data_IF_193218305197
#
_entry.id   IF_193218305197
#
_cell.length_a   1.000
_cell.length_b   1.000
_cell.length_c   1.000
_cell.angle_alpha   90.00
_cell.angle_beta   90.00
_cell.angle_gamma   90.00
#
_symmetry.space_group_name_H-M   'P 1'
#
loop_
_entity.id
_entity.type
_entity.pdbx_description
1 polymer ?
#
# COMPACT_ATOMS: atom_id res chain seq x y z
N UNK A 1 -15.56 -7.34 14.71
CA UNK A 1 -14.75 -6.15 14.76
C UNK A 1 -14.12 -4.71 14.02
N UNK A 2 -14.44 -4.70 12.94
CA UNK A 2 -14.53 -3.67 12.32
C UNK A 2 -15.86 -2.28 13.03
N UNK A 3 -16.96 -3.16 13.44
CA UNK A 3 -18.20 -1.94 14.49
C UNK A 3 -16.87 -1.31 15.28
N UNK A 4 -16.17 -1.95 16.05
CA UNK A 4 -15.70 -1.64 17.47
C UNK A 4 -14.41 -0.99 17.20
N UNK A 5 -13.58 -0.93 16.40
CA UNK A 5 -12.46 -0.51 15.54
C UNK A 5 -13.44 0.98 15.31
N UNK A 6 -14.22 1.30 14.60
CA UNK A 6 -14.52 2.22 14.03
C UNK A 6 -14.99 3.37 15.37
N UNK A 7 -15.95 2.60 16.69
CA UNK A 7 -16.48 3.61 17.45
C UNK A 7 -15.10 4.08 18.26
N UNK A 8 -13.87 3.03 18.16
CA UNK A 8 -12.59 3.29 18.68
C UNK A 8 -11.94 4.72 18.40
N UNK A 9 -11.94 4.70 16.86
CA UNK A 9 -11.46 6.15 16.35
C UNK A 9 -12.41 7.29 15.73
N UNK A 10 -13.67 7.06 16.99
CA UNK A 10 -14.69 8.44 16.72
C UNK A 10 -14.28 8.96 18.43
N UNK A 11 -13.28 8.57 19.36
CA UNK A 11 -12.94 8.78 20.48
C UNK A 11 -11.48 9.21 20.32
N UNK A 12 -11.12 10.25 21.11
CA UNK A 12 -9.38 11.00 21.13
C UNK A 12 -8.61 9.82 21.30
N UNK A 13 -8.98 8.48 21.76
CA UNK A 13 -7.48 7.18 21.96
C UNK A 13 -7.13 7.09 20.76
N UNK A 14 -7.31 6.80 19.63
CA UNK A 14 -6.72 6.45 18.97
C UNK A 14 -7.45 7.12 17.37
N UNK A 15 -6.35 7.52 16.20
CA UNK A 15 -7.18 8.08 15.36
C UNK A 15 -7.21 6.77 13.80
N UNK A 16 -6.76 5.91 13.94
CA UNK A 16 -6.89 5.19 12.63
C UNK A 16 -6.24 3.36 12.94
N UNK A 17 -7.54 2.59 12.94
CA UNK A 17 -6.92 0.92 12.98
C UNK A 17 -6.90 0.21 11.82
N UNK A 18 -5.79 -0.26 11.31
CA UNK A 18 -5.70 -0.94 10.43
C UNK A 18 -6.23 -2.61 10.73
N UNK A 19 -7.15 -3.10 10.35
CA UNK A 19 -7.74 -4.52 10.75
C UNK A 19 -7.44 -5.71 9.18
N UNK A 20 -7.26 -6.45 9.88
CA UNK A 20 -6.69 -7.82 8.48
C UNK A 20 -7.55 -8.92 8.87
N UNK A 21 -7.74 -9.76 7.74
CA UNK A 21 -8.50 -10.65 7.57
C UNK A 21 -7.19 -12.68 7.27
N UNK A 22 -6.81 -13.06 7.68
CA UNK A 22 -6.54 -14.62 7.03
C UNK A 22 -7.13 -15.64 5.99
N UNK A 23 -6.67 -16.48 5.29
CA UNK A 23 -7.42 -17.43 4.53
C UNK A 23 -6.39 -18.42 4.72
N UNK A 24 -6.57 -19.90 5.23
CA UNK A 24 -5.90 -20.82 5.20
C UNK A 24 -6.49 -21.38 3.62
N UNK A 25 -5.13 -22.25 3.40
CA UNK A 25 -5.97 -22.73 1.89
C UNK A 25 -4.42 -24.09 2.10
N UNK A 26 -5.06 -25.50 2.31
CA UNK A 26 -4.68 -26.66 2.19
C UNK A 26 -4.87 -26.97 0.21
N UNK A 27 -3.32 -27.62 0.70
CA UNK A 27 -3.81 -28.37 -1.30
C UNK A 27 -3.03 -30.41 -0.83
N UNK A 28 -3.90 -30.75 -1.82
CA UNK A 28 -3.41 -32.79 -1.82
C UNK A 28 -1.57 -32.67 -2.22
N UNK A 29 -1.34 -31.38 -2.86
CA UNK A 29 -0.23 -31.86 -3.33
C UNK A 29 0.66 -30.22 -2.84
N UNK A 30 2.53 -30.76 -2.53
CA UNK A 30 3.20 -29.40 -2.43
C UNK A 30 3.28 -28.53 -3.41
N UNK A 31 2.83 -27.43 -2.73
CA UNK A 31 2.71 -25.77 -3.91
C UNK A 31 4.18 -25.51 -4.31
N UNK A 32 3.87 -25.86 -5.45
CA UNK A 32 5.29 -25.42 -6.05
C UNK A 32 5.56 -23.44 -6.32
N UNK A 33 6.49 -23.03 -5.47
CA UNK A 33 6.49 -21.72 -4.67
C UNK A 33 7.15 -21.06 -6.37
N UNK A 34 8.18 -21.88 -7.33
CA UNK A 34 8.57 -20.93 -8.66
C UNK A 34 7.32 -21.04 -9.30
N UNK A 35 6.77 -22.18 -9.89
CA UNK A 35 5.60 -21.70 -10.93
C UNK A 35 4.49 -20.45 -10.35
N UNK A 36 4.49 -20.64 -9.11
CA UNK A 36 3.37 -19.67 -8.38
C UNK A 36 4.44 -18.07 -8.62
N UNK A 37 5.47 -17.87 -8.26
CA UNK A 37 6.06 -16.52 -8.52
C UNK A 37 5.86 -16.10 -10.14
N UNK A 38 6.51 -17.31 -10.95
CA UNK A 38 5.89 -16.82 -12.51
C UNK A 38 4.79 -16.19 -12.44
N UNK A 39 3.67 -17.07 -12.30
CA UNK A 39 2.44 -16.34 -12.20
C UNK A 39 2.38 -14.99 -12.12
N UNK A 40 2.95 -14.99 -10.54
CA UNK A 40 2.90 -13.47 -10.03
C UNK A 40 3.03 -12.85 -10.65
N UNK A 41 4.28 -12.79 -10.73
CA UNK A 41 4.58 -11.57 -11.95
C UNK A 41 4.06 -11.35 -12.95
N UNK A 42 4.08 -12.74 -13.91
CA UNK A 42 3.10 -11.99 -15.17
C UNK A 42 1.82 -11.31 -14.99
N UNK A 43 0.95 -12.17 -13.59
CA UNK A 43 -0.14 -10.90 -13.47
C UNK A 43 0.03 -9.41 -13.26
N UNK A 44 1.29 -9.03 -12.29
CA UNK A 44 1.76 -8.14 -11.60
C UNK A 44 3.07 -7.44 -11.83
N UNK A 45 3.12 -7.44 -13.12
CA UNK A 45 4.42 -6.88 -13.87
C UNK A 45 5.35 -5.40 -13.10
N UNK A 46 4.38 -4.90 -12.36
CA UNK A 46 4.41 -3.26 -11.68
C UNK A 46 4.68 -3.48 -10.56
N UNK A 47 4.95 -4.46 -9.87
CA UNK A 47 4.60 -4.15 -8.16
C UNK A 47 6.15 -4.82 -7.45
N UNK A 48 6.46 -4.31 -6.72
CA UNK A 48 7.74 -5.14 -5.93
C UNK A 48 7.58 -6.46 -5.84
N UNK A 49 7.82 -7.35 -6.47
CA UNK A 49 7.61 -8.35 -6.38
C UNK A 49 8.89 -9.14 -6.01
N UNK A 50 8.05 -10.24 -4.75
CA UNK A 50 9.21 -10.70 -3.96
C UNK A 50 8.71 -12.30 -3.93
N UNK A 51 10.30 -13.30 -3.82
CA UNK A 51 9.91 -14.36 -3.38
C UNK A 51 11.48 -14.73 -2.19
N UNK A 52 10.62 -15.07 -0.55
CA UNK A 52 11.54 -14.71 0.61
C UNK A 52 11.83 -16.15 1.02
N UNK A 53 12.96 -16.77 1.15
CA UNK A 53 12.41 -17.93 2.23
C UNK A 53 13.15 -17.88 3.49
N UNK A 54 12.04 -19.02 4.25
CA UNK A 54 12.14 -18.79 5.59
C UNK A 54 12.79 -19.58 6.64
N UNK A 55 13.04 -19.69 7.64
CA UNK A 55 13.73 -20.57 8.67
C UNK A 55 12.93 -21.79 8.69
N UNK A 56 11.85 -22.00 8.53
CA UNK A 56 11.12 -22.74 8.73
C UNK A 56 10.69 -24.27 7.03
N UNK A 57 11.47 -23.46 6.35
CA UNK A 57 11.48 -24.37 4.81
C UNK A 57 10.34 -23.77 4.14
N UNK A 58 9.32 -22.75 4.78
CA UNK A 58 8.34 -22.02 4.00
C UNK A 58 8.78 -21.35 3.23
N UNK A 59 7.98 -20.15 2.36
CA UNK A 59 8.46 -19.41 1.45
C UNK A 59 7.52 -18.32 1.62
N UNK A 60 7.52 -17.17 2.01
CA UNK A 60 6.99 -15.76 1.81
C UNK A 60 6.87 -15.13 0.67
N UNK A 61 5.76 -14.78 -0.28
CA UNK A 61 6.10 -14.56 -1.67
C UNK A 61 4.79 -13.52 -1.60
N UNK A 62 4.68 -12.28 -2.70
CA UNK A 62 4.13 -11.75 -3.15
C UNK A 62 3.74 -10.44 -4.14
N UNK A 63 3.18 -9.23 -4.46
CA UNK A 63 3.22 -8.27 -4.85
C UNK A 63 2.58 -7.37 -4.63
N UNK A 64 3.95 -6.33 -3.87
CA UNK A 64 3.62 -5.35 -2.93
C UNK A 64 3.62 -3.85 -4.20
N UNK A 65 2.85 -3.41 -3.90
CA UNK A 65 2.36 -1.80 -4.62
C UNK A 65 3.43 -0.55 -3.70
N UNK A 66 3.12 -1.15 -2.77
CA UNK A 66 4.07 -0.13 -1.70
C UNK A 66 5.17 0.13 -1.51
N UNK A 67 6.35 0.64 -1.49
CA UNK A 67 7.79 1.31 -1.03
C UNK A 67 7.55 1.41 -0.04
N UNK A 68 8.01 1.17 1.06
CA UNK A 68 8.27 1.59 2.02
C UNK A 68 9.13 2.32 2.28
N UNK A 69 10.61 2.15 2.04
CA UNK A 69 11.70 2.94 2.05
C UNK A 69 12.93 2.27 0.83
N UNK A 70 13.11 3.10 -0.24
CA UNK A 70 14.42 2.99 -1.09
C UNK A 70 15.45 4.00 -0.95
N UNK A 71 16.86 3.55 -0.46
CA UNK A 71 18.04 4.76 -0.08
C UNK A 71 18.90 4.58 -1.27
N UNK A 72 19.71 4.71 -2.07
CA UNK A 72 20.87 5.16 -3.04
C UNK A 72 21.36 6.52 -2.78
N UNK A 73 22.94 5.92 -2.15
CA UNK A 73 23.69 6.68 -1.50
C UNK A 73 23.16 7.91 -0.28
N UNK A 74 22.83 8.91 -0.12
CA UNK A 74 22.61 10.11 0.18
C UNK A 74 20.81 10.71 0.31
N UNK A 75 20.37 10.23 -1.10
CA UNK A 75 18.60 10.35 -1.12
C UNK A 75 18.12 9.04 -0.93
N UNK A 76 16.78 9.17 -0.96
CA UNK A 76 15.95 8.32 -0.15
C UNK A 76 14.40 8.21 -0.75
N UNK A 77 13.41 7.74 -1.13
CA UNK A 77 12.52 7.70 -1.14
C UNK A 77 11.48 6.85 -0.81
N UNK A 78 9.85 6.95 -0.18
CA UNK A 78 9.14 6.34 -0.22
C UNK A 78 7.79 6.90 -0.88
N UNK A 79 7.14 5.56 -1.01
CA UNK A 79 5.47 5.61 -1.44
C UNK A 79 4.51 5.08 -0.99
N UNK A 80 4.09 5.84 0.25
CA UNK A 80 3.08 5.32 1.45
C UNK A 80 1.45 4.56 0.75
N UNK A 81 0.89 4.20 0.43
CA UNK A 81 -0.65 4.22 0.22
C UNK A 81 -1.62 3.91 1.14
N UNK A 82 -2.50 4.77 1.14
CA UNK A 82 -4.00 4.69 1.36
C UNK A 82 -5.15 5.26 1.25
N UNK A 83 -6.03 4.70 1.38
CA UNK A 83 -7.28 4.60 0.22
C UNK A 83 -7.22 3.92 -0.78
N UNK A 84 -8.35 3.18 -0.95
CA UNK A 84 -8.12 2.34 -2.26
C UNK A 84 -9.67 2.29 -2.94
N UNK A 85 -10.24 1.67 -3.89
CA UNK A 85 -11.24 1.46 -5.01
C UNK A 85 -11.04 0.47 -5.79
N UNK A 86 -12.07 -0.38 -6.40
CA UNK A 86 -11.92 -1.37 -7.16
C UNK A 86 -11.50 -0.75 -8.25
N UNK A 87 -10.46 -2.00 -8.77
CA UNK A 87 -10.87 -1.66 -10.88
C UNK A 87 -11.73 -2.26 -11.30
N UNK A 88 -11.89 -1.79 -12.33
CA UNK A 88 -13.50 -1.99 -13.24
C UNK A 88 -12.95 -2.43 -14.41
N UNK A 89 -13.86 -3.70 -14.86
CA UNK A 89 -13.26 -4.23 -16.34
C UNK A 89 -13.76 -2.71 -17.78
N UNK A 90 -14.54 -2.00 -17.55
CA UNK A 90 -14.42 -1.45 -17.99
C UNK A 90 -14.12 0.15 -18.11
N UNK A 91 -13.53 0.20 -18.73
CA UNK A 91 -12.80 1.82 -18.38
C UNK A 91 -13.02 2.66 -18.45
N UNK A 92 -14.57 3.10 -18.77
CA UNK A 92 -15.14 4.66 -18.36
C UNK A 92 -15.51 4.28 -16.99
N UNK A 93 -15.93 3.19 -16.23
CA UNK A 93 -16.31 2.90 -14.96
C UNK A 93 -15.49 2.86 -13.98
N UNK A 94 -14.04 2.49 -14.31
CA UNK A 94 -12.59 2.71 -13.77
C UNK A 94 -12.14 3.92 -13.66
N UNK A 95 -12.23 4.78 -14.73
CA UNK A 95 -11.55 6.03 -14.48
C UNK A 95 -12.74 6.78 -13.15
N UNK A 96 -13.95 6.66 -13.31
CA UNK A 96 -14.68 7.15 -12.96
C UNK A 96 -14.39 6.71 -11.15
N UNK A 97 -14.15 5.14 -11.26
CA UNK A 97 -14.09 4.44 -9.38
C UNK A 97 -12.69 5.45 -8.87
N UNK A 98 -11.80 5.65 -10.03
CA UNK A 98 -10.55 6.29 -9.56
C UNK A 98 -10.78 7.97 -9.06
N UNK A 99 -11.78 8.36 -9.51
CA UNK A 99 -11.87 9.68 -9.38
C UNK A 99 -12.90 9.53 -8.20
N UNK A 100 -13.49 8.83 -7.78
CA UNK A 100 -14.10 9.00 -6.64
C UNK A 100 -13.82 8.76 -5.75
N UNK A 101 -12.54 7.97 -5.80
CA UNK A 101 -11.38 7.80 -4.94
C UNK A 101 -10.79 8.90 -4.12
N UNK A 102 -9.98 9.47 -5.41
CA UNK A 102 -9.66 11.34 -5.18
C UNK A 102 -10.70 11.99 -4.38
N UNK A 103 -12.01 11.84 -4.91
CA UNK A 103 -13.33 13.20 -3.82
C UNK A 103 -13.28 12.93 -3.10
N UNK A 104 -13.15 11.22 -2.43
CA UNK A 104 -13.75 11.01 -1.27
C UNK A 104 -13.22 11.29 0.11
N UNK A 105 -14.20 12.23 0.85
CA UNK A 105 -13.23 12.63 2.46
C UNK A 105 -12.77 11.82 3.19
N UNK A 106 -13.18 10.98 3.33
CA UNK A 106 -12.85 9.85 4.49
C UNK A 106 -11.71 9.36 3.75
N UNK A 107 -11.31 8.83 2.49
CA UNK A 107 -10.05 8.06 2.35
C UNK A 107 -9.00 8.79 2.41
N UNK A 108 -9.20 10.27 1.41
CA UNK A 108 -8.34 11.54 2.19
C UNK A 108 -8.21 11.47 3.01
N UNK A 109 -8.37 11.78 4.17
CA UNK A 109 -8.55 11.92 5.32
C UNK A 109 -8.02 10.87 6.43
N UNK A 110 -7.71 9.64 5.58
CA UNK A 110 -6.96 8.62 6.43
C UNK A 110 -6.06 8.46 5.29
N UNK A 111 -5.54 8.93 4.73
CA UNK A 111 -4.49 9.32 3.52
C UNK A 111 -3.88 10.37 4.25
N UNK A 112 -4.11 11.67 4.43
CA UNK A 112 -3.26 12.61 5.53
C UNK A 112 -2.68 12.06 6.69
N UNK A 113 -3.69 10.43 7.23
CA UNK A 113 -3.01 10.93 8.66
C UNK A 113 -1.68 10.17 8.40
N UNK A 114 -1.53 9.04 7.72
CA UNK A 114 -0.21 8.91 7.01
C UNK A 114 0.96 9.73 6.65
N UNK A 115 0.43 10.24 5.86
CA UNK A 115 1.61 11.12 5.35
C UNK A 115 1.70 12.17 6.28
N UNK A 116 1.24 12.92 7.47
CA UNK A 116 1.46 13.78 8.35
C UNK A 116 2.62 13.04 9.17
N UNK A 117 2.29 11.82 9.42
CA UNK A 117 2.43 10.73 10.88
C UNK A 117 4.17 10.94 9.87
N UNK A 118 4.40 10.27 8.96
CA UNK A 118 5.32 10.33 8.32
C UNK A 118 6.40 11.86 7.90
N UNK A 119 5.76 12.66 7.49
CA UNK A 119 6.26 13.73 7.54
C UNK A 119 6.75 14.10 8.96
N UNK A 120 6.29 14.25 10.05
CA UNK A 120 6.83 14.46 10.92
C UNK A 120 8.04 13.91 11.71
N UNK A 121 7.83 12.42 11.07
CA UNK A 121 9.55 11.78 11.45
C UNK A 121 10.49 12.24 10.54
N UNK A 122 10.19 11.82 9.41
CA UNK A 122 11.36 11.67 8.61
C UNK A 122 12.16 13.62 8.25
N UNK A 123 11.07 14.55 8.75
CA UNK A 123 11.53 16.29 8.78
C UNK A 123 12.82 16.06 9.55
N UNK A 124 12.89 15.69 10.50
CA UNK A 124 14.17 15.47 11.38
C UNK A 124 15.35 14.65 11.66
N UNK A 125 14.90 13.86 10.26
CA UNK A 125 16.05 12.93 9.79
C UNK A 125 16.32 13.41 8.46
N UNK A 126 15.95 14.34 8.19
CA UNK A 126 16.28 14.86 6.27
C UNK A 126 16.86 16.11 6.21
N UNK A 127 18.11 16.25 5.42
CA UNK A 127 18.78 17.75 4.96
C UNK A 127 18.01 18.29 4.24
N UNK A 128 16.89 17.71 3.05
CA UNK A 128 15.80 17.70 2.49
C UNK A 128 14.83 17.00 2.60
N UNK A 129 13.42 17.44 2.55
CA UNK A 129 12.10 16.61 2.04
C UNK A 129 11.22 17.27 0.90
N UNK A 130 10.81 16.14 0.03
CA UNK A 130 9.90 16.97 -0.74
C UNK A 130 8.74 16.20 -0.56
N UNK A 131 7.63 16.46 -1.28
CA UNK A 131 6.40 15.85 -1.32
C UNK A 131 4.92 16.42 -1.89
N UNK A 132 4.14 16.02 -2.39
CA UNK A 132 3.89 17.27 -3.31
C UNK A 132 2.31 17.17 -1.85
N UNK A 133 1.46 18.36 -2.27
CA UNK A 133 0.34 18.91 -1.07
C UNK A 133 -0.89 18.22 -1.91
N UNK A 134 -1.46 17.22 -2.58
CA UNK A 134 -2.16 16.07 -2.67
C UNK A 134 -1.86 14.89 -3.13
N UNK A 135 -2.31 13.32 -2.47
CA UNK A 135 -2.14 12.59 -3.37
C UNK A 135 -2.24 12.34 -4.80
N UNK A 136 -1.72 11.15 -5.37
CA UNK A 136 -1.99 10.95 -6.84
C UNK A 136 -2.58 9.41 -6.85
N UNK A 137 -3.10 9.34 -7.93
CA UNK A 137 -4.05 7.42 -8.28
C UNK A 137 -2.84 6.79 -8.78
N UNK A 138 -2.43 5.13 -7.83
CA UNK A 138 -1.99 4.79 -7.88
C UNK A 138 -2.76 3.21 -8.91
N UNK A 139 -2.40 1.97 -9.56
CA UNK A 139 -2.87 1.22 -9.74
C UNK A 139 -2.37 -0.49 -9.77
N UNK A 140 -3.09 -0.58 -9.24
CA UNK A 140 -2.55 -2.51 -9.13
C UNK A 140 -3.75 -3.13 -10.25
N UNK A 141 -3.92 -4.23 -10.58
CA UNK A 141 -4.77 -5.37 -11.59
C UNK A 141 -6.04 -5.12 -10.75
N UNK A 142 -5.78 -5.13 -9.37
CA UNK A 142 -7.45 -5.32 -9.13
C UNK A 142 -7.82 -4.10 -8.18
N UNK A 143 -6.88 -3.37 -7.77
CA UNK A 143 -7.12 -2.07 -7.16
C UNK A 143 -6.58 -0.49 -7.67
N UNK A 144 -7.22 0.61 -7.41
CA UNK A 144 -6.68 1.95 -7.56
C UNK A 144 -6.27 2.36 -5.88
N UNK A 145 -5.32 2.68 -5.72
CA UNK A 145 -5.21 3.77 -4.15
C UNK A 145 -4.66 5.07 -4.55
N UNK A 146 -4.82 5.60 -3.69
CA UNK A 146 -4.12 7.22 -3.14
C UNK A 146 -2.58 7.09 -2.65
N UNK A 147 -1.47 7.29 -3.47
CA UNK A 147 -0.52 7.44 -3.22
C UNK A 147 0.27 8.66 -3.00
N UNK A 148 1.47 9.36 -1.78
CA UNK A 148 1.77 10.50 -2.18
C UNK A 148 3.23 10.11 -1.81
N UNK A 149 4.34 10.35 -2.99
CA UNK A 149 5.58 10.05 -3.45
C UNK A 149 6.43 11.06 -2.22
N UNK A 150 7.61 10.29 -1.34
CA UNK A 150 8.43 11.08 -0.56
C UNK A 150 9.41 11.33 -1.30
N UNK A 151 10.69 12.11 -1.30
CA UNK A 151 11.79 12.43 -2.07
C UNK A 151 12.60 13.24 -0.79
N UNK A 152 13.76 12.53 -0.71
CA UNK A 152 14.36 13.31 0.48
C UNK A 152 16.34 12.78 0.50
N UNK A 153 16.59 13.74 1.54
CA UNK A 153 17.81 13.47 1.25
C UNK A 153 18.46 12.66 3.17
N UNK A 154 19.41 12.16 3.16
CA UNK A 154 19.74 11.65 4.54
C UNK A 154 21.40 12.37 4.98
#
# INVERSE_FOLDING_TARGET
MVARAAMLTATPDVDKVVLSRLIDITTDVAVDSGALLERLVAQNPVSYNFHVPLADGGVLLGASPELLLRKEGERFSSLPLAGSARRQPDDVLDREAGNRLLASQKDRHEHELVTQAMKQILRARSTELQLPSSPKLITTPTLWHEGTPFEGMS
#
